data_IF_425951074119
#
_entry.id   IF_425951074119
#
_cell.length_a   1.000
_cell.length_b   1.000
_cell.length_c   1.000
_cell.angle_alpha   90.00
_cell.angle_beta   90.00
_cell.angle_gamma   90.00
#
_symmetry.space_group_name_H-M   'P 1'
#
loop_
_entity.id
_entity.type
_entity.pdbx_description
1 polymer ?
#
# COMPACT_ATOMS: atom_id res chain seq x y z
N UNK A 1 0.32 17.26 13.86
CA UNK A 1 0.56 18.98 13.07
C UNK A 1 0.75 20.03 14.27
N UNK A 2 1.26 20.03 14.44
CA UNK A 2 2.07 20.99 15.68
C UNK A 2 2.18 22.60 14.60
N UNK A 3 1.66 23.67 14.97
CA UNK A 3 1.82 25.00 14.56
C UNK A 3 3.03 25.36 15.31
N UNK A 4 3.15 25.10 16.39
CA UNK A 4 4.60 25.26 17.18
C UNK A 4 5.89 24.72 16.85
N UNK A 5 6.31 23.67 15.78
CA UNK A 5 7.16 23.78 15.39
C UNK A 5 7.92 24.29 14.33
N UNK A 6 6.58 24.71 13.50
CA UNK A 6 6.38 25.39 12.21
C UNK A 6 6.92 26.68 12.59
N UNK A 7 6.81 27.31 13.74
CA UNK A 7 6.38 28.66 14.23
C UNK A 7 8.23 28.69 14.81
N UNK A 8 8.42 27.90 15.30
CA UNK A 8 9.87 27.72 16.05
C UNK A 8 11.09 27.90 14.82
N UNK A 9 10.23 26.67 14.01
CA UNK A 9 12.08 27.39 12.85
C UNK A 9 11.72 28.21 11.96
N UNK A 10 10.48 28.95 11.67
CA UNK A 10 10.63 30.46 11.53
C UNK A 10 10.87 31.17 12.04
N UNK A 11 10.79 31.35 13.30
CA UNK A 11 11.61 32.39 14.76
C UNK A 11 13.11 31.90 14.31
N UNK A 12 13.51 30.85 14.20
CA UNK A 12 15.02 30.86 14.08
C UNK A 12 15.70 31.06 12.62
N UNK A 13 14.83 32.02 11.95
CA UNK A 13 15.47 32.33 10.38
C UNK A 13 15.31 31.71 9.05
N UNK A 14 14.38 30.73 9.43
CA UNK A 14 14.31 29.20 8.63
C UNK A 14 13.58 29.78 7.53
N UNK A 15 13.72 29.40 5.81
CA UNK A 15 12.82 29.82 5.05
C UNK A 15 11.77 28.67 5.21
N UNK A 16 10.49 29.37 4.07
CA UNK A 16 9.56 28.27 4.05
C UNK A 16 10.27 26.78 3.35
N UNK A 17 10.81 26.60 2.20
CA UNK A 17 11.84 25.86 1.56
C UNK A 17 12.28 25.02 2.49
N UNK A 18 12.84 25.50 3.54
CA UNK A 18 13.36 25.01 4.76
C UNK A 18 12.20 23.86 5.75
N UNK A 19 10.91 24.40 5.65
CA UNK A 19 10.37 24.00 6.61
C UNK A 19 9.95 22.64 5.89
N UNK A 20 9.60 22.90 4.28
CA UNK A 20 8.68 21.99 4.11
C UNK A 20 9.62 20.49 3.33
N UNK A 21 11.25 20.74 3.23
CA UNK A 21 11.83 19.68 2.58
C UNK A 21 12.44 18.88 4.44
N UNK A 22 12.84 19.78 5.36
CA UNK A 22 13.00 19.46 6.47
C UNK A 22 12.42 18.98 7.70
N UNK A 23 11.21 19.82 7.96
CA UNK A 23 10.33 19.28 8.67
C UNK A 23 9.00 18.10 8.15
N UNK A 24 8.26 18.71 7.33
CA UNK A 24 6.85 18.22 6.78
C UNK A 24 7.22 17.09 5.90
N UNK A 25 8.06 16.93 4.72
CA UNK A 25 8.73 15.82 4.22
C UNK A 25 9.27 14.95 4.97
N UNK A 26 10.05 14.88 5.87
CA UNK A 26 10.45 13.50 6.65
C UNK A 26 9.40 13.20 7.42
N UNK A 27 8.14 14.22 7.94
CA UNK A 27 7.28 13.66 9.00
C UNK A 27 6.12 12.66 8.22
N UNK A 28 5.83 13.19 6.70
CA UNK A 28 4.86 13.02 5.80
C UNK A 28 5.28 11.15 5.41
N UNK A 29 6.75 11.36 4.91
CA UNK A 29 7.37 9.94 4.57
C UNK A 29 6.55 8.61 4.34
N UNK A 30 6.35 8.29 6.31
CA UNK A 30 6.03 6.88 6.59
C UNK A 30 4.71 7.28 6.15
N UNK A 31 3.58 8.11 6.49
CA UNK A 31 2.44 8.20 5.81
C UNK A 31 2.14 7.94 4.50
N UNK A 32 2.86 8.84 3.45
CA UNK A 32 2.70 8.08 2.31
C UNK A 32 3.16 7.28 1.56
N UNK A 33 4.17 6.15 2.22
CA UNK A 33 4.70 5.14 2.03
C UNK A 33 3.60 4.09 2.31
N UNK A 34 2.79 4.05 3.56
CA UNK A 34 2.14 3.70 3.40
C UNK A 34 0.71 3.55 2.96
N UNK A 35 0.17 5.06 2.27
CA UNK A 35 -0.57 5.09 1.21
C UNK A 35 -0.65 4.29 -0.08
N UNK A 36 0.85 4.16 -0.69
CA UNK A 36 1.13 3.46 -1.60
C UNK A 36 1.23 2.43 -1.69
N UNK A 37 1.45 1.42 -0.61
CA UNK A 37 1.70 0.08 0.16
C UNK A 37 -0.08 -0.26 -0.48
N UNK A 38 -0.85 0.82 0.36
CA UNK A 38 -2.67 0.48 0.37
C UNK A 38 -2.90 0.48 -0.67
N UNK A 39 -2.39 1.86 -2.27
CA UNK A 39 -2.59 1.75 -3.65
C UNK A 39 -2.01 0.71 -4.39
N UNK A 40 -1.34 -0.15 -4.22
CA UNK A 40 -0.93 -1.10 -4.72
C UNK A 40 -1.85 -2.54 -4.07
N UNK A 41 -1.92 -2.84 -3.08
CA UNK A 41 -2.74 -3.49 -2.67
C UNK A 41 -4.46 -3.59 -3.26
N UNK A 42 -5.22 -1.96 -3.24
CA UNK A 42 -5.97 -2.02 -4.43
C UNK A 42 -6.25 -2.43 -5.70
N UNK A 43 -4.94 -1.99 -6.31
CA UNK A 43 -4.55 -2.50 -7.78
C UNK A 43 -4.88 -3.69 -7.85
N UNK A 44 -4.29 -4.66 -6.63
CA UNK A 44 -4.24 -6.35 -6.88
C UNK A 44 -5.82 -6.41 -6.99
N UNK A 45 -6.50 -5.79 -6.36
CA UNK A 45 -7.82 -6.15 -5.75
C UNK A 45 -8.77 -6.09 -6.92
N UNK A 46 -8.33 -4.59 -7.78
CA UNK A 46 -8.94 -4.22 -9.08
C UNK A 46 -8.70 -5.50 -10.34
N UNK A 47 -7.62 -6.15 -10.28
CA UNK A 47 -6.77 -7.08 -10.98
C UNK A 47 -8.04 -8.23 -11.18
N UNK A 48 -8.27 -8.56 -10.02
CA UNK A 48 -9.10 -9.67 -9.38
C UNK A 48 -10.18 -9.74 -10.24
N UNK A 49 -11.07 -8.56 -9.75
CA UNK A 49 -12.31 -7.73 -10.31
C UNK A 49 -12.51 -7.89 -11.19
N UNK A 50 -11.52 -7.30 -12.29
CA UNK A 50 -11.27 -7.58 -13.86
C UNK A 50 -11.42 -8.78 -13.76
N UNK A 51 -10.65 -10.08 -13.47
CA UNK A 51 -11.40 -11.15 -13.99
C UNK A 51 -12.40 -11.54 -14.05
N UNK A 52 -13.37 -11.20 -13.40
CA UNK A 52 -15.06 -11.15 -13.89
C UNK A 52 -15.07 -10.62 -15.07
N UNK A 53 -14.75 -9.60 -15.42
CA UNK A 53 -15.34 -9.26 -16.74
C UNK A 53 -14.79 -9.37 -17.96
N UNK A 54 -13.80 -10.62 -17.68
CA UNK A 54 -13.05 -11.04 -18.86
C UNK A 54 -12.05 -9.68 -19.10
N UNK A 55 -11.66 -9.35 -18.14
CA UNK A 55 -10.12 -8.39 -18.79
C UNK A 55 -8.51 -9.39 -18.39
N UNK A 56 -9.06 -10.63 -17.70
CA UNK A 56 -7.56 -11.38 -17.70
C UNK A 56 -7.24 -10.77 -16.06
N UNK A 57 -6.44 -11.49 -15.54
CA UNK A 57 -5.88 -11.78 -14.52
C UNK A 57 -5.71 -12.52 -13.17
N UNK A 58 -5.48 -12.34 -11.93
CA UNK A 58 -5.80 -13.84 -10.81
C UNK A 58 -7.24 -13.95 -10.58
N UNK A 59 -7.75 -13.09 -10.73
CA UNK A 59 -9.39 -13.55 -10.67
C UNK A 59 -10.06 -14.50 -11.54
N UNK A 60 -9.31 -14.40 -12.69
CA UNK A 60 -9.55 -15.18 -14.06
C UNK A 60 -9.53 -16.96 -13.86
N UNK A 61 -8.51 -17.08 -13.34
CA UNK A 61 -8.18 -18.09 -12.96
C UNK A 61 -9.27 -18.17 -11.62
N UNK A 62 -9.72 -18.25 -11.09
CA UNK A 62 -10.62 -18.18 -9.60
C UNK A 62 -12.03 -18.58 -10.55
N UNK A 63 -12.59 -18.01 -11.19
CA UNK A 63 -13.70 -18.18 -12.15
C UNK A 63 -13.89 -19.13 -13.07
N UNK A 64 -12.62 -19.32 -13.76
CA UNK A 64 -12.49 -20.15 -15.04
C UNK A 64 -12.61 -21.61 -13.97
N UNK A 65 -11.16 -21.79 -13.24
CA UNK A 65 -10.79 -23.17 -12.96
C UNK A 65 -11.82 -23.41 -11.42
N UNK A 66 -12.09 -22.50 -10.92
CA UNK A 66 -12.32 -22.48 -8.87
C UNK A 66 -13.95 -22.55 -10.04
N UNK A 67 -14.73 -21.46 -10.10
CA UNK A 67 -16.19 -21.19 -10.36
C UNK A 67 -17.16 -21.96 -10.97
N UNK A 68 -16.55 -21.94 -12.47
CA UNK A 68 -17.06 -22.84 -13.57
C UNK A 68 -16.94 -24.26 -13.82
N UNK A 69 -15.77 -24.58 -13.17
CA UNK A 69 -15.74 -26.09 -12.75
C UNK A 69 -16.02 -26.82 -11.62
N UNK A 70 -16.94 -25.73 -10.95
CA UNK A 70 -17.39 -26.49 -9.21
C UNK A 70 -16.50 -26.87 -8.43
N UNK A 71 -15.11 -26.53 -8.32
CA UNK A 71 -13.85 -27.48 -8.27
C UNK A 71 -13.24 -26.19 -6.97
N UNK A 72 -13.91 -26.68 -5.62
CA UNK A 72 -13.75 -26.03 -4.24
C UNK A 72 -12.41 -26.23 -4.17
N UNK A 73 -11.57 -27.51 -4.47
CA UNK A 73 -10.40 -26.91 -3.79
C UNK A 73 -9.07 -25.60 -4.26
N UNK A 74 -9.64 -25.89 -6.48
CA UNK A 74 -9.15 -24.42 -7.15
C UNK A 74 -9.63 -22.91 -6.60
N UNK A 75 -10.67 -23.09 -6.36
CA UNK A 75 -11.52 -22.07 -5.27
C UNK A 75 -10.46 -21.51 -4.67
N UNK A 76 -10.29 -22.82 -3.68
CA UNK A 76 -9.80 -22.31 -2.50
C UNK A 76 -8.25 -21.51 -2.30
N UNK A 77 -7.81 -22.57 -3.23
CA UNK A 77 -6.08 -22.19 -3.90
C UNK A 77 -5.92 -20.86 -4.16
N UNK A 78 -6.95 -20.27 -5.33
CA UNK A 78 -6.72 -19.17 -5.71
C UNK A 78 -6.90 -17.99 -4.99
N UNK A 79 -8.29 -18.13 -3.78
CA UNK A 79 -8.48 -17.07 -2.70
C UNK A 79 -6.49 -17.25 -1.83
N UNK A 80 -6.25 -17.66 -1.21
CA UNK A 80 -5.18 -18.93 -0.46
C UNK A 80 -4.00 -17.78 -1.67
N UNK A 81 -3.46 -17.72 -2.30
CA UNK A 81 -2.84 -17.35 -3.95
C UNK A 81 -2.74 -15.74 -3.56
N UNK A 82 -3.83 -15.21 -3.70
CA UNK A 82 -4.07 -14.09 -3.53
C UNK A 82 -4.04 -13.21 -1.84
N UNK A 83 -4.79 -14.07 -0.90
CA UNK A 83 -4.32 -13.18 0.75
C UNK A 83 -2.71 -13.42 0.94
N UNK A 84 -2.37 -14.31 0.83
CA UNK A 84 -0.90 -14.71 0.33
C UNK A 84 0.34 -13.08 -0.23
N UNK A 85 -0.31 -12.95 -1.65
CA UNK A 85 0.28 -12.34 -2.23
C UNK A 85 -0.08 -10.68 -1.31
N UNK A 86 -1.29 -10.22 -0.96
CA UNK A 86 -1.53 -9.24 -0.47
C UNK A 86 -0.90 -9.07 0.95
N UNK A 87 -0.95 -9.96 1.78
CA UNK A 87 -0.23 -9.95 2.96
C UNK A 87 1.90 -9.99 2.61
N UNK A 88 2.09 -10.40 1.75
CA UNK A 88 3.61 -10.25 1.09
C UNK A 88 3.50 -8.67 0.80
N UNK A 89 2.69 -7.97 0.41
CA UNK A 89 2.92 -6.47 -0.19
C UNK A 89 2.68 -5.68 1.29
N UNK A 90 1.44 -6.03 1.77
CA UNK A 90 1.77 -5.22 3.25
C UNK A 90 2.77 -5.68 4.45
N UNK A 91 3.35 -6.87 4.12
CA UNK A 91 4.41 -7.37 5.09
C UNK A 91 5.82 -6.28 4.78
N UNK A 92 5.71 -6.10 3.35
CA UNK A 92 6.66 -5.59 2.83
C UNK A 92 7.22 -3.74 3.04
N UNK A 93 5.52 -3.05 2.59
CA UNK A 93 5.13 -1.82 3.19
C UNK A 93 5.19 -1.41 4.30
N UNK A 94 5.07 -2.43 5.34
CA UNK A 94 4.96 -2.15 7.05
C UNK A 94 6.58 -2.56 7.28
N UNK A 95 7.12 -3.29 6.74
CA UNK A 95 8.59 -3.28 6.73
C UNK A 95 9.10 -1.99 6.14
N UNK A 96 9.25 -1.51 5.32
CA UNK A 96 9.57 -0.54 4.69
C UNK A 96 9.43 0.71 5.63
N UNK A 97 8.26 0.83 6.08
CA UNK A 97 7.33 2.15 6.64
C UNK A 97 7.99 2.13 8.28
N UNK A 98 8.31 1.04 8.80
CA UNK A 98 9.17 0.79 10.20
C UNK A 98 10.66 1.22 10.21
N UNK A 99 11.36 0.69 9.32
CA UNK A 99 12.80 1.07 8.69
C UNK A 99 13.04 2.72 8.53
N UNK A 100 12.05 3.11 8.42
CA UNK A 100 12.09 4.55 7.82
C UNK A 100 11.93 5.40 9.12
N UNK A 101 10.29 4.66 9.75
CA UNK A 101 10.54 5.87 11.23
C UNK A 101 11.43 5.31 12.14
N UNK A 102 12.50 4.00 12.22
CA UNK A 102 13.73 3.96 13.02
C UNK A 102 14.81 4.95 12.81
N UNK A 103 14.68 5.56 11.95
CA UNK A 103 16.07 6.19 11.58
C UNK A 103 15.75 8.00 11.63
N UNK A 104 15.15 8.24 13.03
CA UNK A 104 14.87 8.78 13.89
C UNK A 104 15.17 8.61 15.21
#
# INVERSE_FOLDING_TARGET
MDYGRIEAILSMGGNVWHVIFKSLLPEALPTLLAGITLTIVMLIGFSSMAGVIGGGGLGDLAIRYGYQRFNNEVMFGTVLILVAMVQGVQMAGDRLVRSLAHRR
#
